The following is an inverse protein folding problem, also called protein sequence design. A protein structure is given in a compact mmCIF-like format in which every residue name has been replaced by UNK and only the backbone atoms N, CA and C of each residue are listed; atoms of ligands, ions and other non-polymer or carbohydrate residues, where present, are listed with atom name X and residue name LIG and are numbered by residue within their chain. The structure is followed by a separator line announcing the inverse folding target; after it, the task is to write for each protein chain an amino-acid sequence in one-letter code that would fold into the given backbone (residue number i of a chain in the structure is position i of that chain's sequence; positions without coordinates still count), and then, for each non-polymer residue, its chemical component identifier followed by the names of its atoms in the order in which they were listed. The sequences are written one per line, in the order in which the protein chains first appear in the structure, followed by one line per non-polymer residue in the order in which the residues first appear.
data_IF_314145542318
#
_entry.id   IF_314145542318
#
_cell.length_a   1.000
_cell.length_b   1.000
_cell.length_c   1.000
_cell.angle_alpha   90.00
_cell.angle_beta   90.00
_cell.angle_gamma   90.00
#
_symmetry.space_group_name_H-M   'P 1'
#
loop_
_entity.id
_entity.type
_entity.pdbx_description
1 polymer ?
#
# COMPACT_ATOMS: atom_id res chain seq x y z
N UNK A 1 1.39 1.47 14.68
CA UNK A 1 0.42 1.24 15.25
C UNK A 1 -0.01 0.16 14.70
N UNK A 2 -0.87 -0.80 15.97
CA UNK A 2 -1.93 -1.86 16.18
C UNK A 2 -2.91 -2.22 16.09
N UNK A 3 -4.05 -2.95 15.44
CA UNK A 3 -5.24 -2.90 16.21
C UNK A 3 -5.91 -4.57 15.74
N UNK A 4 -6.53 -4.84 16.72
CA UNK A 4 -6.46 -6.46 17.06
C UNK A 4 -8.01 -6.24 17.05
N UNK A 5 -8.91 -7.45 16.68
CA UNK A 5 -10.27 -7.90 17.46
C UNK A 5 -9.79 -8.30 18.45
N UNK A 6 -11.04 -8.07 19.45
CA UNK A 6 -11.12 -8.81 20.85
C UNK A 6 -10.83 -10.24 21.37
N UNK A 7 -11.00 -10.55 20.27
CA UNK A 7 -11.09 -12.23 20.53
C UNK A 7 -9.65 -12.85 20.02
N UNK A 8 -9.40 -13.34 21.27
CA UNK A 8 -8.09 -13.87 21.55
C UNK A 8 -7.93 -15.19 20.78
N UNK A 9 -7.37 -15.24 19.31
CA UNK A 9 -7.44 -16.57 18.22
C UNK A 9 -6.07 -16.36 18.10
N UNK A 10 -5.26 -17.30 17.96
CA UNK A 10 -4.06 -16.90 17.49
C UNK A 10 -4.30 -17.13 15.80
N UNK A 11 -2.92 -16.48 15.09
CA UNK A 11 -2.92 -16.60 13.75
C UNK A 11 -3.76 -15.71 13.36
N UNK A 12 -4.22 -15.26 13.62
CA UNK A 12 -5.36 -14.21 12.67
C UNK A 12 -4.85 -13.19 11.66
N UNK A 13 -5.62 -13.30 10.02
CA UNK A 13 -4.58 -12.82 9.16
C UNK A 13 -4.52 -11.29 9.87
N UNK A 14 -3.01 -10.95 9.21
CA UNK A 14 -2.27 -9.74 9.19
C UNK A 14 -2.14 -8.51 7.84
N UNK A 15 -3.03 -7.96 8.07
CA UNK A 15 -3.07 -6.69 6.96
C UNK A 15 -2.18 -5.85 7.71
N UNK A 16 -1.07 -5.35 6.33
CA UNK A 16 0.06 -4.41 6.50
C UNK A 16 -0.77 -3.28 5.42
N UNK A 17 -1.03 -1.81 6.21
CA UNK A 17 -1.62 -0.77 5.77
C UNK A 17 -1.00 0.86 5.45
N UNK A 18 -0.08 1.08 4.13
CA UNK A 18 -0.04 2.24 3.63
C UNK A 18 -0.61 3.47 3.60
N UNK A 19 0.05 4.43 4.03
CA UNK A 19 -0.63 5.79 4.10
C UNK A 19 -0.40 6.60 2.50
N UNK A 20 -1.15 7.57 2.12
CA UNK A 20 -0.91 8.14 1.15
C UNK A 20 0.35 9.58 1.22
N UNK A 21 1.10 10.28 0.26
CA UNK A 21 1.46 11.21 0.59
C UNK A 21 1.01 12.41 1.21
N UNK A 22 2.11 12.49 2.09
CA UNK A 22 1.67 14.30 3.05
C UNK A 22 0.78 13.83 4.03
N UNK A 23 0.21 12.52 4.46
CA UNK A 23 -0.26 12.01 5.02
C UNK A 23 0.08 10.93 6.14
N UNK A 24 -0.63 10.60 7.20
CA UNK A 24 0.16 9.76 8.47
C UNK A 24 -0.60 8.28 8.68
N UNK A 25 -0.35 7.56 9.30
CA UNK A 25 -0.93 6.23 10.14
C UNK A 25 -2.22 6.56 11.08
N UNK A 26 -2.58 8.15 10.98
CA UNK A 26 -4.05 8.11 12.08
C UNK A 26 -5.01 8.79 11.38
N UNK A 27 -4.42 8.75 9.79
CA UNK A 27 -5.27 9.56 9.26
C UNK A 27 -6.99 9.42 9.52
N UNK A 28 -7.79 10.26 9.39
CA UNK A 28 -9.66 9.17 9.47
C UNK A 28 -9.54 7.92 8.51
N UNK A 29 -9.26 8.44 7.57
CA UNK A 29 -9.68 7.39 5.99
C UNK A 29 -8.77 5.93 6.35
N UNK A 30 -7.29 6.36 6.75
CA UNK A 30 -6.90 4.90 7.29
C UNK A 30 -7.35 3.81 8.72
N UNK A 31 -7.69 4.91 9.54
CA UNK A 31 -8.44 4.29 10.86
C UNK A 31 -9.69 3.95 10.28
N UNK A 32 -10.41 4.75 9.83
CA UNK A 32 -11.98 3.85 9.11
C UNK A 32 -11.61 2.77 8.42
N UNK A 33 -10.84 2.31 7.39
CA UNK A 33 -10.00 1.33 6.69
C UNK A 33 -9.81 0.04 7.47
N UNK A 34 -8.87 0.43 8.43
CA UNK A 34 -8.22 -0.24 9.69
C UNK A 34 -9.46 -1.10 10.52
N UNK A 35 -10.52 -0.35 11.24
CA UNK A 35 -11.76 -0.56 11.82
C UNK A 35 -12.29 -1.66 11.22
N UNK A 36 -12.74 -1.32 9.77
CA UNK A 36 -13.22 -2.24 9.11
C UNK A 36 -12.87 -3.32 8.82
N UNK A 37 -11.84 -3.58 8.72
CA UNK A 37 -10.59 -4.77 8.48
C UNK A 37 -10.74 -5.55 9.66
N UNK A 38 -11.11 -5.26 11.01
CA UNK A 38 -10.84 -5.10 12.55
C UNK A 38 -12.30 -6.12 12.47
N UNK A 39 -13.34 -5.29 12.18
CA UNK A 39 -14.64 -5.52 12.86
C UNK A 39 -15.78 -6.70 11.78
N UNK A 40 -15.14 -6.44 10.79
CA UNK A 40 -15.69 -7.17 9.35
C UNK A 40 -15.37 -8.60 9.32
N UNK A 41 -13.79 -8.64 9.22
CA UNK A 41 -13.11 -9.58 8.27
C UNK A 41 -12.35 -10.07 9.86
N UNK A 42 -12.38 -9.93 10.71
CA UNK A 42 -11.74 -10.31 12.17
C UNK A 42 -10.19 -10.02 12.04
N UNK A 43 -9.20 -9.41 10.93
CA UNK A 43 -8.21 -9.62 10.47
C UNK A 43 -7.90 -8.53 11.50
N UNK A 44 -6.08 -8.74 12.35
CA UNK A 44 -5.47 -7.84 13.29
C UNK A 44 -4.47 -7.08 11.51
N UNK A 45 -4.55 -5.55 11.43
CA UNK A 45 -3.89 -4.28 11.00
C UNK A 45 -3.07 -4.00 11.44
N UNK A 46 -1.63 -3.42 10.56
CA UNK A 46 -1.21 -2.74 11.53
C UNK A 46 -0.09 -1.44 10.46
N UNK A 47 -0.10 -0.44 10.85
CA UNK A 47 0.40 0.72 9.77
C UNK A 47 1.47 1.75 10.80
N UNK A 48 2.57 1.67 9.82
CA UNK A 48 3.92 2.70 10.25
C UNK A 48 4.12 4.12 9.45
N UNK A 49 4.25 5.17 9.91
CA UNK A 49 4.86 6.39 8.89
C UNK A 49 5.46 5.74 8.20
N UNK A 50 5.57 6.32 6.93
CA UNK A 50 6.50 6.03 5.98
C UNK A 50 8.18 7.51 6.19
N UNK A 51 8.81 7.39 5.85
CA UNK A 51 10.41 7.83 6.61
C UNK A 51 9.81 9.41 5.96
N UNK A 52 9.62 10.24 7.08
CA UNK A 52 9.63 11.52 7.19
C UNK A 52 8.13 12.16 6.73
N UNK A 53 7.54 10.78 7.26
CA UNK A 53 6.13 11.34 7.20
C UNK A 53 5.03 11.40 8.97
N UNK A 54 4.43 11.93 9.54
CA UNK A 54 3.61 11.69 10.40
C UNK A 54 4.76 11.83 11.86
N UNK A 55 4.73 10.89 12.43
CA UNK A 55 5.14 11.62 14.07
C UNK A 55 7.14 11.27 13.73
N UNK A 56 7.50 10.69 12.19
CA UNK A 56 8.94 10.82 11.90
C UNK A 56 9.55 12.17 11.34
N UNK A 57 11.05 11.81 12.00
CA UNK A 57 11.54 13.42 11.81
C UNK A 57 11.83 13.03 10.18
N UNK A 58 12.08 14.60 9.68
CA UNK A 58 12.49 14.62 8.10
C UNK A 58 13.80 14.74 8.19
N UNK A 59 14.72 14.28 7.17
CA UNK A 59 16.14 14.62 6.78
C UNK A 59 15.95 16.42 5.94
N UNK A 60 16.74 16.61 5.98
CA UNK A 60 17.13 17.81 5.40
C UNK A 60 16.92 17.78 4.00
N UNK A 61 17.23 17.16 2.91
CA UNK A 61 16.37 16.18 1.86
C UNK A 61 15.45 16.00 1.57
N UNK A 62 14.52 15.44 2.69
CA UNK A 62 12.95 15.43 2.65
C UNK A 62 12.42 16.97 2.44
N UNK A 63 13.28 17.39 3.59
CA UNK A 63 12.33 18.73 3.14
C UNK A 63 13.06 19.69 2.27
N UNK A 64 13.80 19.69 1.60
CA UNK A 64 14.24 20.03 0.47
C UNK A 64 13.55 19.98 -0.70
N UNK A 65 13.82 18.71 -0.89
CA UNK A 65 12.68 17.65 -1.68
C UNK A 65 11.52 18.23 -1.91
N UNK A 66 10.56 18.87 -0.46
CA UNK A 66 9.28 18.71 -0.59
C UNK A 66 9.10 20.36 -0.91
N UNK A 67 10.07 21.80 -0.83
CA UNK A 67 10.18 22.60 -1.04
C UNK A 67 10.12 22.95 -2.39
N UNK A 68 10.84 21.98 -3.36
CA UNK A 68 11.11 21.91 -4.58
C UNK A 68 9.55 21.64 -5.44
N UNK A 69 9.25 20.59 -4.72
CA UNK A 69 8.08 19.77 -5.57
C UNK A 69 7.07 20.99 -4.75
N UNK A 70 7.03 21.62 -3.96
CA UNK A 70 5.64 22.75 -4.17
C UNK A 70 5.93 24.13 -4.81
N UNK A 71 7.42 24.14 -5.07
CA UNK A 71 7.58 25.50 -6.21
C UNK A 71 7.61 24.74 -7.70
N UNK A 72 7.53 23.48 -7.99
CA UNK A 72 7.19 23.40 -9.05
C UNK A 72 5.98 23.06 -9.58
N UNK A 73 4.59 22.83 -8.35
CA UNK A 73 3.47 22.66 -8.88
C UNK A 73 2.90 23.90 -9.01
N UNK A 74 3.50 25.20 -7.88
CA UNK A 74 3.02 26.32 -8.46
C UNK A 74 3.63 27.11 -9.16
N UNK A 75 4.47 26.85 -10.13
CA UNK A 75 5.09 26.81 -11.48
C UNK A 75 4.19 26.46 -11.96
N UNK A 76 3.36 25.24 -12.19
CA UNK A 76 2.27 24.46 -12.98
C UNK A 76 3.80 23.83 -13.83
N UNK A 77 5.11 23.72 -13.55
CA UNK A 77 5.82 22.93 -14.32
C UNK A 77 5.44 21.26 -13.66
N UNK A 78 4.92 20.51 -14.75
CA UNK A 78 4.47 19.47 -14.44
C UNK A 78 5.73 18.48 -14.94
N UNK A 79 6.56 18.18 -15.66
CA UNK A 79 7.83 17.66 -15.85
C UNK A 79 8.22 17.37 -14.80
N UNK A 80 8.67 18.56 -14.40
CA UNK A 80 9.57 18.74 -12.92
C UNK A 80 9.04 18.19 -11.46
N UNK A 81 7.75 18.45 -11.68
CA UNK A 81 6.88 17.36 -10.50
C UNK A 81 7.15 16.31 -10.98
N UNK A 82 6.92 15.63 -12.07
CA UNK A 82 7.07 14.19 -12.41
C UNK A 82 8.36 13.80 -11.82
N UNK A 83 9.49 14.51 -12.24
CA UNK A 83 10.82 14.12 -12.05
C UNK A 83 11.44 14.37 -10.67
N UNK A 84 10.87 15.07 -9.82
CA UNK A 84 11.08 15.35 -8.68
C UNK A 84 10.07 13.31 -7.59
N UNK A 85 9.03 14.01 -7.90
CA UNK A 85 7.97 12.73 -7.46
C UNK A 85 8.97 11.34 -7.45
N UNK A 86 9.01 10.92 -9.14
CA UNK A 86 10.43 9.73 -8.88
C UNK A 86 11.20 9.33 -8.32
N UNK A 87 12.14 10.60 -8.22
CA UNK A 87 13.02 10.38 -7.40
C UNK A 87 12.74 10.41 -5.65
N UNK A 88 11.81 11.06 -5.43
CA UNK A 88 11.43 10.81 -4.01
C UNK A 88 10.89 9.53 -3.55
N UNK A 89 9.99 9.16 -4.83
CA UNK A 89 9.33 7.82 -4.32
C UNK A 89 10.56 6.49 -4.41
N UNK A 90 11.61 6.77 -5.46
CA UNK A 90 12.50 5.79 -5.56
C UNK A 90 13.32 6.02 -3.75
N UNK A 91 13.29 6.73 -3.38
CA UNK A 91 14.18 7.25 -2.30
C UNK A 91 13.18 6.67 -0.64
N UNK A 92 12.20 7.38 -0.77
CA UNK A 92 11.27 6.60 0.17
C UNK A 92 11.03 5.07 0.16
N UNK A 93 10.67 4.55 -1.28
CA UNK A 93 10.89 3.05 -1.17
C UNK A 93 12.11 2.46 -0.68
N UNK A 94 13.11 2.75 -1.21
CA UNK A 94 14.13 2.12 -0.64
C UNK A 94 14.72 2.41 0.67
N UNK A 95 14.08 3.57 1.41
CA UNK A 95 13.63 3.48 2.96
C UNK A 95 12.93 2.56 3.65
N UNK A 96 11.80 2.78 3.14
CA UNK A 96 10.83 2.19 3.40
C UNK A 96 10.24 0.51 4.12
N UNK A 97 10.88 -0.11 2.75
CA UNK A 97 11.34 -1.62 2.61
C UNK A 97 11.57 -2.26 3.80
N UNK A 98 12.64 -2.02 4.03
CA UNK A 98 13.40 -2.30 5.16
C UNK A 98 12.83 -2.00 6.17
N UNK A 99 12.52 -1.04 6.06
CA UNK A 99 11.47 -0.58 7.85
C UNK A 99 10.04 -1.21 7.94
N UNK A 100 9.59 -1.59 6.90
CA UNK A 100 8.32 -2.21 6.89
C UNK A 100 8.61 -3.96 7.07
N UNK A 101 10.17 -4.82 6.68
CA UNK A 101 10.13 -5.83 6.90
C UNK A 101 10.92 -5.67 8.37
N UNK A 102 11.32 -5.36 8.70
CA UNK A 102 11.90 -5.08 10.38
C UNK A 102 10.33 -4.87 11.03
N UNK A 103 9.67 -4.23 10.86
CA UNK A 103 8.14 -4.22 11.27
C UNK A 103 7.34 -5.65 11.45
N UNK A 104 7.30 -6.00 10.43
CA UNK A 104 6.90 -7.26 10.37
C UNK A 104 7.45 -8.60 10.59
N UNK A 105 8.89 -8.78 10.95
CA UNK A 105 9.97 -9.52 11.85
C UNK A 105 9.39 -9.19 13.24
N UNK A 106 9.34 -7.96 14.11
CA UNK A 106 8.82 -7.61 15.19
C UNK A 106 7.47 -8.18 15.64
N UNK A 107 6.38 -8.05 13.94
CA UNK A 107 5.28 -8.53 14.77
C UNK A 107 4.92 -9.66 14.89
N UNK A 108 5.95 -10.40 14.20
CA UNK A 108 6.20 -11.97 14.00
C UNK A 108 6.17 -12.40 15.51
N UNK A 109 7.16 -11.84 16.37
CA UNK A 109 7.40 -12.25 17.81
C UNK A 109 6.35 -12.11 18.59
N UNK A 110 5.05 -11.32 18.22
CA UNK A 110 4.09 -10.92 19.05
C UNK A 110 3.19 -12.95 19.44
N UNK A 111 2.76 -13.10 20.57
CA UNK A 111 2.09 -14.61 20.41
C UNK A 111 0.67 -14.48 19.71
N UNK A 112 0.31 -12.96 19.77
CA UNK A 112 -1.19 -13.33 19.06
C UNK A 112 -1.09 -13.34 17.35
N UNK A 113 -0.05 -12.60 17.24
CA UNK A 113 0.83 -13.25 15.51
C UNK A 113 0.63 -14.13 15.15
N UNK A 114 2.23 -14.48 15.58
CA UNK A 114 3.03 -15.52 15.18
C UNK A 114 3.44 -15.46 13.73
N UNK A 115 4.03 -16.47 13.42
CA UNK A 115 5.18 -16.68 11.94
C UNK A 115 4.23 -17.64 11.42
N UNK A 116 2.87 -17.96 11.34
CA UNK A 116 2.21 -18.76 10.83
C UNK A 116 0.84 -18.32 10.15
N UNK A 117 0.66 -16.61 10.54
CA UNK A 117 -0.54 -15.97 10.46
C UNK A 117 -0.51 -15.33 8.81
N UNK A 118 -1.14 -15.40 8.05
CA UNK A 118 -1.61 -15.06 6.32
C UNK A 118 -1.01 -13.52 6.18
N UNK A 119 -0.49 -13.05 5.69
CA UNK A 119 -0.22 -11.40 5.43
C UNK A 119 -0.72 -11.14 3.83
N UNK A 120 -1.52 -10.13 4.24
CA UNK A 120 -1.75 -9.55 3.05
C UNK A 120 -1.30 -7.85 3.19
N UNK A 121 -0.88 -7.30 2.06
CA UNK A 121 -0.97 -5.64 1.62
C UNK A 121 -2.31 -4.92 1.30
N UNK A 122 -2.61 -4.32 2.67
CA UNK A 122 -3.97 -3.64 2.26
C UNK A 122 -3.61 -2.09 1.86
N UNK A 123 -2.42 -2.16 0.50
CA UNK A 123 -2.09 -0.95 0.36
C UNK A 123 -2.77 1.04 0.36
N UNK A 124 -2.66 1.18 0.51
CA UNK A 124 -3.46 3.24 0.34
C UNK A 124 -2.63 3.67 -1.19
N UNK A 125 -3.82 4.20 -1.46
CA UNK A 125 -3.58 5.67 -2.68
C UNK A 125 -2.20 5.91 -2.65
N UNK A 126 -1.15 6.07 -3.70
CA UNK A 126 -0.18 7.15 -3.96
C UNK A 126 1.29 6.81 -3.31
N UNK A 127 1.60 7.36 -2.29
CA UNK A 127 2.85 6.79 -1.68
C UNK A 127 2.78 5.08 -0.92
N UNK A 128 1.56 4.64 0.25
CA UNK A 128 1.02 3.64 0.22
C UNK A 128 1.69 2.35 -0.94
N UNK A 129 1.30 2.68 -2.29
CA UNK A 129 1.03 1.74 -3.23
C UNK A 129 3.06 2.09 -3.73
N UNK A 130 3.17 3.09 -3.72
CA UNK A 130 4.87 3.25 -4.32
C UNK A 130 5.63 2.54 -3.12
N UNK A 131 5.69 2.27 -1.98
CA UNK A 131 6.24 1.55 -0.92
C UNK A 131 5.50 -0.21 -0.95
N UNK A 132 4.42 -0.06 -1.39
CA UNK A 132 3.81 -1.34 -1.32
C UNK A 132 4.03 -1.98 -2.11
N UNK A 133 4.34 -1.66 -3.78
CA UNK A 133 4.51 -2.36 -4.99
C UNK A 133 5.93 -3.11 -4.43
N UNK A 134 7.27 -2.62 -4.24
CA UNK A 134 8.65 -2.93 -3.72
C UNK A 134 8.77 -3.95 -2.68
N UNK A 135 7.80 -3.38 -1.68
CA UNK A 135 7.55 -4.14 -0.75
C UNK A 135 7.23 -5.74 -0.95
N UNK A 136 6.04 -5.48 -1.61
CA UNK A 136 5.22 -6.58 -2.12
C UNK A 136 6.11 -8.24 -3.00
N UNK A 137 6.81 -7.56 -3.74
CA UNK A 137 7.71 -7.81 -4.47
C UNK A 137 9.51 -8.33 -4.25
N UNK A 138 9.51 -7.71 -2.61
CA UNK A 138 10.28 -8.12 -1.69
C UNK A 138 10.48 -9.22 -0.84
N UNK A 139 8.96 -9.48 0.04
CA UNK A 139 8.49 -9.90 1.22
C UNK A 139 8.00 -11.18 0.72
N UNK A 140 8.45 -12.05 0.90
CA UNK A 140 7.74 -13.68 0.36
C UNK A 140 6.69 -13.60 1.57
N UNK A 141 6.64 -13.39 2.48
CA UNK A 141 5.41 -13.55 3.39
C UNK A 141 4.36 -12.98 3.10
N UNK A 142 4.21 -11.96 2.12
CA UNK A 142 2.93 -11.22 1.70
C UNK A 142 2.43 -11.85 0.82
N UNK A 143 1.21 -12.59 0.86
CA UNK A 143 0.41 -13.68 0.14
C UNK A 143 -0.71 -12.91 -0.93
N UNK A 144 -1.17 -11.69 -0.29
CA UNK A 144 -1.91 -11.10 -1.63
C UNK A 144 -1.73 -9.41 -1.31
N UNK A 145 -2.07 -8.61 -2.24
CA UNK A 145 -2.18 -6.99 -2.56
C UNK A 145 -3.05 -6.52 -2.51
N UNK A 146 -3.39 -4.82 -2.08
CA UNK A 146 -4.25 -4.35 -2.55
C UNK A 146 -3.60 -3.27 -2.68
N UNK A 147 -3.25 -2.54 -3.89
CA UNK A 147 -2.58 -1.68 -4.43
C UNK A 147 -3.24 -0.22 -4.87
N UNK A 148 -3.41 1.01 -4.65
CA UNK A 148 -4.09 2.29 -5.31
C UNK A 148 -3.25 3.04 -6.21
N UNK A 149 -3.62 3.75 -7.64
CA UNK A 149 -3.20 4.34 -8.18
C UNK A 149 -3.23 6.10 -7.77
N UNK A 150 -2.89 6.72 -8.72
CA UNK A 150 -3.12 8.10 -8.83
C UNK A 150 -1.12 8.34 -7.85
N UNK A 151 -0.13 8.19 -8.79
CA UNK A 151 1.08 8.54 -8.48
C UNK A 151 1.85 8.57 -10.27
N UNK A 152 3.03 8.40 -10.03
CA UNK A 152 3.99 8.81 -11.61
C UNK A 152 4.60 7.48 -11.58
N UNK A 153 4.17 6.60 -12.52
CA UNK A 153 4.86 5.08 -12.77
C UNK A 153 5.80 5.43 -13.27
N UNK A 154 7.32 4.83 -12.83
CA UNK A 154 8.24 4.84 -13.45
C UNK A 154 8.74 3.22 -13.33
N UNK A 155 10.04 2.98 -13.86
CA UNK A 155 10.42 1.53 -14.27
C UNK A 155 10.70 0.22 -13.08
N UNK A 156 11.20 1.27 -11.96
CA UNK A 156 11.58 0.86 -10.87
C UNK A 156 10.14 -0.05 -10.09
N UNK A 157 8.71 0.73 -10.36
CA UNK A 157 8.10 0.09 -10.53
C UNK A 157 7.32 -1.10 -10.99
N UNK A 158 7.50 -1.33 -12.45
CA UNK A 158 7.23 -2.13 -13.64
C UNK A 158 8.14 -2.88 -12.91
N UNK A 159 9.38 -3.09 -12.73
CA UNK A 159 10.55 -4.03 -12.42
C UNK A 159 9.78 -4.87 -11.06
N UNK A 160 9.23 -4.14 -10.35
CA UNK A 160 9.04 -4.62 -9.13
C UNK A 160 7.37 -5.57 -9.43
N UNK A 161 6.49 -4.83 -10.60
CA UNK A 161 5.01 -5.80 -10.23
C UNK A 161 5.79 -6.84 -11.22
N UNK A 162 6.59 -6.65 -11.98
CA UNK A 162 6.79 -7.75 -12.98
C UNK A 162 7.42 -9.07 -11.72
N UNK A 163 7.47 -8.84 -11.20
CA UNK A 163 8.53 -10.15 -9.64
C UNK A 163 6.97 -10.12 -9.23
N UNK A 164 5.85 -9.70 -8.89
CA UNK A 164 4.78 -9.88 -8.32
C UNK A 164 3.40 -10.98 -8.42
N UNK A 165 3.69 -12.36 -8.40
CA UNK A 165 3.16 -13.63 -8.66
C UNK A 165 1.62 -13.73 -7.97
N UNK A 166 1.39 -12.97 -6.16
CA UNK A 166 0.56 -13.45 -6.02
C UNK A 166 -0.66 -12.71 -6.44
N UNK A 167 -2.00 -13.13 -5.51
CA UNK A 167 -3.12 -12.15 -6.09
C UNK A 167 -3.25 -10.91 -6.23
N UNK A 168 -3.57 -9.74 -6.61
CA UNK A 168 -3.83 -8.73 -6.57
C UNK A 168 -4.82 -7.72 -7.10
N UNK A 169 -5.19 -7.28 -6.32
CA UNK A 169 -6.42 -6.28 -6.27
C UNK A 169 -5.92 -4.55 -6.88
N UNK A 170 -6.25 -3.89 -8.31
CA UNK A 170 -5.18 -3.01 -8.22
C UNK A 170 -6.61 -1.83 -8.42
N UNK A 171 -6.76 -0.50 -7.59
CA UNK A 171 -7.78 0.55 -8.04
C UNK A 171 -7.06 1.62 -8.60
N UNK A 172 -7.63 1.69 -9.53
CA UNK A 172 -7.19 3.17 -10.79
C UNK A 172 -8.78 4.24 -10.58
N UNK A 173 -8.14 5.16 -9.74
CA UNK A 173 -8.97 6.35 -10.17
C UNK A 173 -8.73 6.80 -11.56
N UNK A 174 -9.63 6.84 -12.27
CA UNK A 174 -9.99 7.03 -13.60
C UNK A 174 -9.38 8.35 -14.51
N UNK A 175 -9.69 9.19 -13.79
CA UNK A 175 -9.69 10.97 -14.14
C UNK A 175 -8.58 11.91 -13.19
N UNK A 176 -7.60 10.73 -12.62
CA UNK A 176 -6.60 11.58 -11.85
C UNK A 176 -5.70 11.89 -12.20
N UNK A 177 -5.35 13.64 -12.05
CA UNK A 177 -4.62 14.67 -12.58
C UNK A 177 -3.08 14.02 -12.37
N UNK A 178 -2.49 13.63 -11.78
CA UNK A 178 -1.51 13.60 -10.89
C UNK A 178 -0.64 12.18 -11.49
N UNK A 179 -1.23 11.12 -12.03
CA UNK A 179 -1.16 10.07 -12.87
C UNK A 179 -1.50 9.74 -14.24
N UNK A 180 -0.22 9.71 -14.93
CA UNK A 180 -1.05 9.30 -16.42
C UNK A 180 -1.61 7.66 -16.58
N UNK A 181 -3.07 7.70 -17.02
CA UNK A 181 -3.98 6.53 -16.62
C UNK A 181 -3.43 5.05 -17.92
N UNK A 182 -2.46 5.56 -18.80
CA UNK A 182 -1.67 4.49 -19.90
C UNK A 182 -0.39 3.77 -19.11
N UNK A 183 0.48 4.65 -18.17
CA UNK A 183 1.36 4.20 -17.82
C UNK A 183 0.22 3.17 -16.48
N UNK A 184 -0.87 3.71 -15.67
CA UNK A 184 -1.33 2.93 -14.32
C UNK A 184 -1.83 1.63 -15.13
N UNK A 185 -2.48 1.70 -16.29
CA UNK A 185 -2.57 0.50 -17.15
C UNK A 185 -1.20 -0.22 -17.47
N UNK A 186 -0.37 -0.06 -17.84
CA UNK A 186 0.62 -0.77 -17.94
C UNK A 186 1.34 -1.33 -16.91
N UNK A 187 1.11 -0.64 -15.72
CA UNK A 187 1.75 -0.80 -13.93
C UNK A 187 0.81 -2.01 -13.69
N UNK A 188 -0.59 -2.15 -14.20
CA UNK A 188 -1.26 -3.21 -14.08
C UNK A 188 -1.11 -4.66 -14.95
N UNK A 189 -1.04 -4.32 -16.30
CA UNK A 189 -0.03 -5.30 -17.45
C UNK A 189 1.07 -5.95 -16.74
N UNK A 190 1.95 -5.00 -16.09
CA UNK A 190 3.48 -5.57 -15.54
C UNK A 190 3.16 -6.53 -14.68
N UNK A 191 2.28 -6.47 -13.41
CA UNK A 191 2.13 -7.70 -12.37
C UNK A 191 2.13 -9.27 -13.01
N UNK A 192 3.28 -10.04 -12.45
CA UNK A 192 3.19 -11.28 -12.95
C UNK A 192 2.08 -12.01 -12.27
N UNK A 193 1.61 -11.72 -11.65
CA UNK A 193 0.12 -12.38 -10.53
C UNK A 193 -0.61 -12.84 -11.89
N UNK A 194 -1.35 -14.30 -11.92
CA UNK A 194 -2.28 -14.95 -12.56
C UNK A 194 -3.55 -14.58 -12.08
N UNK A 195 -3.58 -14.19 -11.00
CA UNK A 195 -5.42 -13.37 -10.50
C UNK A 195 -5.04 -12.26 -10.02
N UNK A 196 -5.21 -11.51 -11.18
CA UNK A 196 -5.40 -10.20 -10.86
C UNK A 196 -6.41 -9.08 -11.48
N UNK A 197 -6.86 -8.35 -10.52
CA UNK A 197 -8.22 -7.56 -11.30
C UNK A 197 -7.70 -5.98 -10.73
N UNK A 198 -8.39 -5.36 -12.15
CA UNK A 198 -8.40 -4.24 -12.19
C UNK A 198 -10.21 -3.57 -11.54
N UNK A 199 -10.22 -2.59 -10.65
CA UNK A 199 -11.55 -2.05 -10.27
C UNK A 199 -11.03 -0.55 -10.23
N UNK A 200 -11.64 0.26 -11.61
CA UNK A 200 -11.54 1.49 -12.04
C UNK A 200 -13.06 2.16 -11.85
N UNK A 201 -12.37 3.37 -11.02
CA UNK A 201 -13.86 4.49 -11.06
C UNK A 201 -13.72 5.89 -11.31
N UNK A 202 -14.75 6.50 -12.15
CA UNK A 202 -14.39 8.65 -12.56
C UNK A 202 -14.27 8.79 -10.64
N UNK A 203 -13.47 9.62 -11.23
CA UNK A 203 -12.71 10.87 -9.95
C UNK A 203 -11.36 10.44 -9.82
N UNK A 204 -10.79 11.19 -9.27
CA UNK A 204 -9.26 11.87 -8.87
C UNK A 204 -9.00 10.70 -7.66
N UNK A 205 -8.03 10.32 -7.07
CA UNK A 205 -7.54 10.23 -6.30
C UNK A 205 -7.82 10.50 -4.57
N UNK A 206 -8.23 11.39 -4.97
CA UNK A 206 -8.22 12.60 -3.15
C UNK A 206 -9.84 12.19 -2.57
N UNK A 207 -11.06 11.87 -4.52
CA UNK A 207 -12.22 12.68 -4.35
C UNK A 207 -12.74 11.16 -5.01
N UNK A 208 -12.30 10.24 -5.19
CA UNK A 208 -12.84 9.03 -5.77
C UNK A 208 -13.89 8.18 -4.72
N UNK A 209 -15.41 8.18 -5.27
CA UNK A 209 -15.76 7.00 -4.65
C UNK A 209 -15.63 5.77 -5.23
N UNK A 210 -15.57 4.41 -4.22
CA UNK A 210 -15.30 3.26 -5.06
C UNK A 210 -16.60 2.67 -4.68
N UNK A 211 -17.06 2.32 -6.12
CA UNK A 211 -18.24 1.64 -6.25
C UNK A 211 -18.15 0.13 -7.21
N UNK A 212 -18.89 -0.79 -6.31
CA UNK A 212 -18.73 -2.32 -6.30
C UNK A 212 -17.84 -2.88 -5.99
N UNK A 213 -16.35 -1.64 -5.01
CA UNK A 213 -15.64 -2.97 -5.12
C UNK A 213 -15.55 -3.98 -4.10
N UNK A 214 -14.82 -5.37 -4.80
CA UNK A 214 -14.90 -6.32 -3.52
C UNK A 214 -14.09 -6.23 -2.55
N UNK A 215 -14.57 -5.74 -1.38
CA UNK A 215 -14.17 -5.83 -0.05
C UNK A 215 -13.45 -6.84 0.51
N UNK A 216 -13.86 -8.11 -0.16
CA UNK A 216 -13.53 -9.40 0.36
C UNK A 216 -12.24 -10.07 -0.16
N UNK A 217 -11.70 -9.21 -0.61
CA UNK A 217 -10.70 -9.65 -1.71
C UNK A 217 -9.72 -10.18 -0.61
N UNK A 218 -8.84 -9.61 0.01
CA UNK A 218 -8.13 -10.29 1.13
C UNK A 218 -8.47 -11.20 1.96
N UNK A 219 -10.15 -11.48 2.67
CA UNK A 219 -10.46 -12.00 2.93
C UNK A 219 -10.20 -13.40 2.67
N UNK A 220 -10.55 -13.35 1.09
CA UNK A 220 -10.99 -14.91 0.51
C UNK A 220 -9.17 -15.26 0.23
N UNK A 221 -8.09 -14.64 -0.32
CA UNK A 221 -6.73 -14.82 -0.03
C UNK A 221 -5.88 -15.17 1.37
N UNK A 222 -6.70 -14.26 2.38
CA UNK A 222 -5.79 -14.58 3.64
C UNK A 222 -6.86 -15.63 4.26
N UNK A 223 -7.53 -16.32 3.91
CA UNK A 223 -8.57 -17.21 4.84
C UNK A 223 -7.41 -18.67 5.35
N UNK A 224 -7.62 -19.01 5.87
CA UNK A 224 -6.63 -20.23 6.36
C UNK A 224 -7.79 -21.36 5.69
N UNK A 225 -6.63 -21.85 4.87
CA UNK A 225 -7.66 -23.39 4.43
C UNK A 225 -8.57 -24.18 5.51
N UNK A 226 -9.92 -24.06 5.42
CA UNK A 226 -10.74 -25.21 6.81
C UNK A 226 -10.05 -26.47 6.71
N UNK A 227 -9.24 -26.64 8.09
CA UNK A 227 -8.96 -27.61 8.71
C UNK A 227 -9.89 -28.62 8.25
N UNK A 228 -10.81 -29.37 7.51
CA UNK A 228 -11.33 -30.63 7.57
C UNK A 228 -11.16 -31.49 8.82
N UNK A 229 -12.01 -31.53 10.02
CA UNK A 229 -12.42 -32.05 10.96
C UNK A 229 -11.73 -33.69 10.46
N UNK A 230 -10.83 -34.53 11.06
CA UNK A 230 -10.29 -35.68 10.49
C UNK A 230 -11.09 -36.81 11.49
#
# INVERSE_FOLDING_TARGET
MLWSPEVNSPHLPLVLMGHGGGLHKKTPELLARARHNVTTHGFTVAAIDAPGHGDRPRTAEDDQTRADLRAAMAAGDTERVASISVRYGIALARRGVPEWQATLDALQQLPEIGTEAPIGYGGGITLGAGIGIPLTAAEPRITAAIFGGGFVVHEALLDAARRITVPVQFLLPWDDEHGDRQSALALFDAFASKEKTLHANPGDHRNIRWFGLDDKFLARHLAQPETSPA
#
